data_IF_572000794600
#
_entry.id   IF_572000794600
#
_cell.length_a   1.000
_cell.length_b   1.000
_cell.length_c   1.000
_cell.angle_alpha   90.00
_cell.angle_beta   90.00
_cell.angle_gamma   90.00
#
_symmetry.space_group_name_H-M   'P 1'
#
loop_
_entity.id
_entity.type
_entity.pdbx_description
1 polymer ?
#
# COMPACT_ATOMS: atom_id res chain seq x y z
N UNK A 1 28.17 12.67 -5.65
CA UNK A 1 27.56 13.32 -6.89
C UNK A 1 26.84 13.45 -7.77
N UNK A 2 26.68 14.00 -8.64
CA UNK A 2 25.05 13.97 -9.53
C UNK A 2 25.18 13.44 -10.97
N UNK A 3 24.63 12.74 -11.18
CA UNK A 3 24.78 12.73 -13.01
C UNK A 3 23.45 13.45 -13.41
N UNK A 4 23.68 13.79 -14.90
CA UNK A 4 22.49 14.66 -15.37
C UNK A 4 21.27 13.94 -15.06
N UNK A 5 21.04 13.17 -15.15
CA UNK A 5 19.62 12.06 -15.37
C UNK A 5 18.72 12.35 -13.54
N UNK A 6 19.52 13.09 -13.34
CA UNK A 6 19.06 12.99 -11.67
C UNK A 6 18.60 14.31 -11.38
N UNK A 7 17.31 14.18 -11.06
CA UNK A 7 16.80 15.81 -10.63
C UNK A 7 16.38 16.10 -8.88
N UNK A 8 17.12 16.75 -8.63
CA UNK A 8 17.42 16.97 -7.23
C UNK A 8 15.67 17.78 -6.58
N UNK A 9 15.18 16.88 -5.85
CA UNK A 9 14.05 17.52 -4.84
C UNK A 9 13.78 17.38 -3.54
N UNK A 10 12.68 18.00 -3.01
CA UNK A 10 12.62 17.49 -1.91
C UNK A 10 11.63 16.21 -1.06
N UNK A 11 11.87 15.79 -0.33
CA UNK A 11 10.83 15.13 -0.21
C UNK A 11 10.05 15.09 1.45
N UNK A 12 8.84 14.69 1.58
CA UNK A 12 8.61 14.88 2.88
C UNK A 12 8.02 13.43 3.65
N UNK A 13 8.03 13.04 4.55
CA UNK A 13 7.60 12.20 5.34
C UNK A 13 5.51 12.21 5.20
N UNK A 14 4.93 11.25 4.87
CA UNK A 14 3.69 11.24 5.06
C UNK A 14 3.05 9.79 5.10
N UNK A 15 1.81 9.46 5.63
CA UNK A 15 1.64 8.64 6.14
C UNK A 15 -0.28 7.97 5.29
N UNK A 16 -0.12 6.59 4.57
CA UNK A 16 -1.53 6.48 4.35
C UNK A 16 -1.70 5.49 4.58
N UNK A 17 -3.17 5.22 4.46
CA UNK A 17 -3.78 4.10 5.21
C UNK A 17 -4.36 3.01 3.73
N UNK A 18 -3.72 1.71 3.92
CA UNK A 18 -3.91 1.18 1.80
C UNK A 18 -4.80 -0.43 2.51
N UNK A 19 -5.44 -0.59 1.53
CA UNK A 19 -5.95 -2.29 1.93
C UNK A 19 -4.17 -2.89 1.70
N UNK A 20 -4.40 -4.05 3.08
CA UNK A 20 -3.37 -5.05 3.12
C UNK A 20 -2.44 -5.08 1.96
N UNK A 21 -3.32 -6.04 0.90
CA UNK A 21 -3.10 -6.94 0.06
C UNK A 21 -2.31 -5.85 -0.56
N UNK A 22 -3.11 -4.76 -1.57
CA UNK A 22 -2.82 -3.96 -2.09
C UNK A 22 -0.99 -3.74 -1.68
N UNK A 23 -1.07 -3.38 -0.60
CA UNK A 23 0.25 -3.21 0.17
C UNK A 23 1.35 -3.76 0.29
N UNK A 24 1.14 -5.51 0.39
CA UNK A 24 1.56 -6.32 -0.26
C UNK A 24 2.41 -6.09 -1.76
N UNK A 25 1.45 -6.28 -2.30
CA UNK A 25 2.03 -6.36 -4.23
C UNK A 25 2.60 -5.39 -4.49
N UNK A 26 2.09 -4.01 -3.86
CA UNK A 26 3.02 -2.84 -3.96
C UNK A 26 4.48 -3.09 -3.28
N UNK A 27 4.90 -3.67 -2.25
CA UNK A 27 6.02 -3.81 -1.63
C UNK A 27 6.83 -4.72 -2.08
N UNK A 28 6.54 -6.26 -2.60
CA UNK A 28 6.72 -6.89 -3.22
C UNK A 28 7.76 -6.41 -4.74
N UNK A 29 6.43 -6.08 -5.18
CA UNK A 29 6.91 -5.12 -6.54
C UNK A 29 8.16 -4.24 -6.52
N UNK A 30 8.10 -3.47 -5.80
CA UNK A 30 9.35 -2.59 -5.49
C UNK A 30 10.78 -3.08 -5.18
N UNK A 31 10.67 -4.32 -4.25
CA UNK A 31 11.84 -5.07 -3.82
C UNK A 31 11.99 -5.75 -5.51
N UNK A 32 11.00 -6.42 -6.04
CA UNK A 32 11.82 -6.83 -7.40
C UNK A 32 12.56 -6.02 -8.33
N UNK A 33 12.12 -4.73 -8.17
CA UNK A 33 13.00 -3.74 -8.99
C UNK A 33 13.74 -2.92 -8.09
N UNK A 34 14.26 -3.59 -6.72
CA UNK A 34 15.39 -3.14 -6.40
C UNK A 34 14.92 -0.99 -6.01
N UNK A 35 13.10 -1.25 -5.48
CA UNK A 35 13.57 0.08 -5.37
C UNK A 35 12.50 0.71 -3.90
N UNK A 36 12.29 1.71 -3.62
CA UNK A 36 11.62 1.72 -2.27
C UNK A 36 10.30 1.77 -2.56
N UNK A 37 9.34 1.71 -1.39
CA UNK A 37 8.27 1.73 -2.07
C UNK A 37 7.71 3.34 -2.09
N UNK A 38 8.09 4.90 -1.72
CA UNK A 38 8.04 5.59 -2.01
C UNK A 38 8.05 6.33 -3.81
N UNK A 39 9.54 5.58 -3.94
CA UNK A 39 10.44 5.87 -5.51
C UNK A 39 9.27 5.25 -6.61
N UNK A 40 8.11 3.52 -5.99
CA UNK A 40 7.52 3.18 -7.00
C UNK A 40 5.85 3.85 -7.11
N UNK A 41 5.53 4.00 -6.04
CA UNK A 41 4.52 4.79 -5.77
C UNK A 41 4.79 6.92 -6.57
N UNK A 42 5.78 6.93 -6.46
CA UNK A 42 6.19 8.15 -7.19
C UNK A 42 5.99 8.69 -8.84
N UNK A 43 6.84 7.08 -9.10
CA UNK A 43 6.13 6.70 -10.35
C UNK A 43 5.48 6.37 -10.76
N UNK A 44 4.41 5.83 -10.29
CA UNK A 44 2.86 5.15 -10.34
C UNK A 44 2.27 6.74 -10.51
N UNK A 45 2.13 7.42 -10.09
CA UNK A 45 1.38 8.49 -10.17
C UNK A 45 1.53 10.04 -10.85
N UNK A 46 2.97 9.78 -11.13
CA UNK A 46 3.52 10.46 -12.36
C UNK A 46 3.02 10.38 -13.53
N UNK A 47 3.03 9.13 -13.67
CA UNK A 47 2.44 8.65 -15.25
C UNK A 47 0.60 8.49 -14.92
N UNK A 48 0.37 8.38 -13.92
CA UNK A 48 -1.24 8.68 -13.81
C UNK A 48 -1.43 10.16 -14.00
N UNK A 49 -0.47 11.09 -13.91
CA UNK A 49 -0.72 12.58 -14.45
C UNK A 49 -0.81 12.83 -15.08
N UNK A 50 0.04 12.52 -16.07
CA UNK A 50 0.01 12.39 -17.34
C UNK A 50 -0.73 11.18 -18.20
N UNK A 51 -1.54 10.47 -17.70
CA UNK A 51 -2.83 10.20 -18.22
C UNK A 51 -1.76 8.55 -18.61
N UNK A 52 -0.82 8.24 -18.22
CA UNK A 52 0.15 7.75 -19.15
C UNK A 52 -0.22 5.79 -18.09
N UNK A 53 0.10 4.94 -18.62
CA UNK A 53 0.11 3.96 -18.01
C UNK A 53 1.46 3.37 -17.18
N UNK A 54 1.41 3.10 -15.88
CA UNK A 54 2.51 3.08 -15.12
C UNK A 54 3.79 1.66 -15.32
N UNK A 55 3.11 0.74 -16.44
CA UNK A 55 3.38 -0.26 -16.24
C UNK A 55 3.57 -0.69 -17.33
N UNK A 56 4.61 -1.56 -17.64
CA UNK A 56 5.41 -2.31 -19.07
C UNK A 56 4.40 -3.10 -19.16
N UNK A 57 4.09 -4.01 -20.18
CA UNK A 57 3.44 -5.33 -20.21
C UNK A 57 3.90 -6.72 -19.32
N UNK A 58 5.34 -6.74 -19.22
CA UNK A 58 5.78 -7.13 -18.26
C UNK A 58 5.66 -7.36 -16.94
N UNK A 59 5.57 -6.30 -16.46
CA UNK A 59 5.62 -5.55 -15.31
C UNK A 59 4.02 -5.84 -15.06
N UNK A 60 2.90 -5.79 -15.82
CA UNK A 60 1.80 -6.00 -15.48
C UNK A 60 1.81 -7.40 -15.37
N UNK A 61 2.26 -8.32 -15.73
CA UNK A 61 2.42 -9.79 -15.91
C UNK A 61 2.93 -10.11 -14.48
N UNK A 62 3.86 -9.32 -13.72
CA UNK A 62 4.37 -9.68 -12.69
C UNK A 62 3.59 -9.60 -11.46
N UNK A 63 2.90 -8.15 -11.88
CA UNK A 63 1.94 -7.77 -10.77
C UNK A 63 0.52 -9.07 -10.80
N UNK A 64 0.35 -9.16 -12.26
CA UNK A 64 -0.76 -10.10 -11.59
C UNK A 64 -0.11 -11.52 -11.36
N UNK A 65 0.88 -12.17 -11.01
CA UNK A 65 1.74 -12.79 -10.65
C UNK A 65 1.73 -13.11 -8.86
N UNK A 66 1.78 -11.78 -8.34
CA UNK A 66 1.96 -11.18 -7.13
C UNK A 66 0.43 -11.32 -6.57
N UNK A 67 -0.31 -10.61 -7.53
CA UNK A 67 -2.01 -10.60 -6.88
C UNK A 67 -1.97 -11.81 -7.05
N UNK A 68 -1.94 -12.56 -7.56
CA UNK A 68 -2.06 -14.34 -7.04
C UNK A 68 -1.69 -14.94 -5.64
N UNK A 69 -0.02 -14.68 -5.60
CA UNK A 69 0.33 -14.97 -4.79
C UNK A 69 0.10 -14.85 -3.43
N UNK A 70 -0.44 -13.37 -3.36
CA UNK A 70 -1.26 -12.43 -2.08
C UNK A 70 -2.73 -12.41 -2.37
N UNK A 71 -3.53 -13.45 -3.29
CA UNK A 71 -4.71 -13.40 -2.83
C UNK A 71 -5.43 -12.50 -2.77
N UNK A 72 -4.94 -11.11 -4.04
CA UNK A 72 -5.45 -9.91 -4.09
C UNK A 72 -6.87 -10.12 -5.18
N UNK A 73 -7.69 -10.31 -4.61
CA UNK A 73 -9.03 -10.09 -5.72
C UNK A 73 -9.49 -9.06 -5.88
N UNK A 74 -8.95 -8.13 -5.87
CA UNK A 74 -9.86 -6.52 -6.22
C UNK A 74 -8.79 -6.06 -7.47
N UNK A 75 -10.08 -5.38 -8.32
CA UNK A 75 -9.12 -4.99 -9.09
C UNK A 75 -9.80 -3.47 -9.43
N UNK A 76 -9.77 -2.80 -10.37
CA UNK A 76 -10.07 -1.45 -10.45
C UNK A 76 -10.91 -0.77 -10.53
N UNK A 77 -11.79 -1.87 -10.47
CA UNK A 77 -13.79 -1.97 -10.20
C UNK A 77 -13.70 -1.60 -8.51
N UNK A 78 -12.85 -1.93 -8.02
CA UNK A 78 -13.31 -1.66 -6.71
C UNK A 78 -12.79 -0.30 -5.91
N UNK A 79 -11.72 0.28 -7.28
CA UNK A 79 -11.64 1.98 -6.92
C UNK A 79 -12.39 2.83 -6.14
N UNK A 80 -11.74 3.56 -5.07
CA UNK A 80 -12.89 4.65 -3.97
C UNK A 80 -14.06 3.63 -3.68
N UNK A 81 -14.67 2.15 -3.65
CA UNK A 81 -15.25 1.53 -2.91
C UNK A 81 -15.47 0.82 -1.58
N UNK A 82 -14.01 0.79 -1.38
CA UNK A 82 -13.49 0.14 -0.63
C UNK A 82 -13.57 0.85 1.44
N UNK A 83 -14.41 0.02 1.76
CA UNK A 83 -14.52 0.10 3.08
C UNK A 83 -14.14 -0.74 4.53
N UNK A 84 -13.21 0.46 5.14
CA UNK A 84 -12.84 -0.30 5.97
C UNK A 84 -13.45 -0.98 7.09
N UNK A 85 -12.96 -2.31 7.33
CA UNK A 85 -13.47 -2.60 9.08
C UNK A 85 -12.84 -2.22 10.11
N UNK A 86 -13.42 -1.85 10.91
CA UNK A 86 -13.63 -1.54 12.19
C UNK A 86 -12.92 -2.48 13.22
N UNK A 87 -12.23 -2.91 13.63
CA UNK A 87 -11.70 -4.25 14.40
C UNK A 87 -11.58 -4.00 15.47
N UNK A 88 -12.14 -4.89 16.39
CA UNK A 88 -11.19 -4.74 17.71
C UNK A 88 -10.04 -4.93 18.03
N UNK A 89 -9.68 -4.39 18.57
CA UNK A 89 -8.04 -4.32 18.91
C UNK A 89 -7.69 -5.38 19.13
N UNK A 90 -8.03 -6.18 18.10
CA UNK A 90 -8.14 -7.50 18.18
C UNK A 90 -6.41 -7.81 18.72
N UNK A 91 -6.59 -7.04 18.43
CA UNK A 91 -5.22 -6.88 18.87
C UNK A 91 -4.75 -6.74 19.67
N UNK A 92 -5.83 -6.12 20.47
CA UNK A 92 -5.85 -6.20 21.50
C UNK A 92 -5.97 -7.02 22.33
N UNK A 93 -6.45 -7.50 22.40
CA UNK A 93 -6.44 -8.53 23.02
C UNK A 93 -7.38 -8.46 23.30
N UNK A 94 -7.92 -9.36 23.54
CA UNK A 94 -8.81 -9.48 23.51
C UNK A 94 -8.37 -9.00 25.23
N UNK A 95 -7.95 -9.35 25.46
CA UNK A 95 -8.04 -9.09 26.81
C UNK A 95 -7.38 -8.12 27.28
N UNK A 96 -7.54 -7.39 26.48
CA UNK A 96 -7.72 -6.51 27.06
C UNK A 96 -8.58 -5.49 26.85
N UNK A 97 -8.60 -6.44 25.71
CA UNK A 97 -9.72 -5.70 25.91
C UNK A 97 -10.55 -5.93 26.61
N UNK A 98 -10.52 -7.25 27.08
CA UNK A 98 -11.26 -6.97 28.00
C UNK A 98 -10.94 -6.70 29.15
N UNK A 99 -10.31 -5.84 28.99
CA UNK A 99 -9.91 -5.53 29.89
C UNK A 99 -10.15 -4.55 29.41
N UNK A 100 -10.31 -3.91 28.49
CA UNK A 100 -9.90 -3.42 28.14
C UNK A 100 -11.74 -2.52 28.00
N UNK A 101 -11.74 -3.18 27.02
CA UNK A 101 -12.62 -3.29 27.04
C UNK A 101 -13.16 -3.33 27.93
N UNK A 102 -12.83 -3.47 28.38
CA UNK A 102 -13.39 -3.19 29.09
C UNK A 102 -12.61 -2.41 29.33
N UNK A 103 -12.16 -2.14 28.81
CA UNK A 103 -11.97 -1.05 29.19
C UNK A 103 -11.69 -0.46 28.01
N UNK A 104 -11.82 -1.26 27.27
CA UNK A 104 -11.83 -0.68 26.80
C UNK A 104 -12.68 -0.53 26.16
N UNK A 105 -12.91 -0.95 26.20
CA UNK A 105 -12.84 -0.47 26.49
C UNK A 105 -13.38 0.43 26.66
N UNK A 106 -12.80 0.44 26.55
CA UNK A 106 -12.54 1.05 27.01
C UNK A 106 -12.26 1.24 26.18
N UNK A 107 -11.58 1.69 25.70
CA UNK A 107 -11.06 2.13 25.17
C UNK A 107 -10.86 2.45 24.45
N UNK A 108 -10.88 2.53 23.90
CA UNK A 108 -10.96 2.50 23.35
C UNK A 108 -10.38 2.90 22.54
N UNK A 109 -10.56 2.65 21.52
CA UNK A 109 -10.42 3.37 21.63
C UNK A 109 -10.55 3.54 21.07
#
# INVERSE_FOLDING_TARGET
>A
MIDESQLLIERVQTGVRMEKRVLKVLKAFAEYHDMSLGDLLEGIVLHAFDGKTPFSPESLKRIQDLKKFYALDLDSSASHRLKEIKRRSENRTAVERKGLEKKAQAKKK
#
